data_IF_742297705872
#
_entry.id   IF_742297705872
#
_cell.length_a   1.000
_cell.length_b   1.000
_cell.length_c   1.000
_cell.angle_alpha   90.00
_cell.angle_beta   90.00
_cell.angle_gamma   90.00
#
_symmetry.space_group_name_H-M   'P 1'
#
loop_
_entity.id
_entity.type
_entity.pdbx_description
1 polymer ?
#
# COMPACT_ATOMS: atom_id res chain seq x y z
N UNK A 1 1.26 18.16 -7.28
CA UNK A 1 1.84 19.37 -6.32
C UNK A 1 1.72 20.09 -5.12
N UNK A 2 1.03 19.46 -4.27
CA UNK A 2 0.68 20.29 -2.92
C UNK A 2 1.59 19.25 -1.68
N UNK A 3 1.21 17.86 -1.64
CA UNK A 3 2.30 16.79 -0.82
C UNK A 3 3.89 16.49 -1.74
N UNK A 4 4.13 16.50 -3.11
CA UNK A 4 5.60 16.38 -3.44
C UNK A 4 6.22 17.51 -3.36
N UNK A 5 5.73 18.92 -4.33
CA UNK A 5 6.15 20.34 -4.55
C UNK A 5 6.06 21.41 -3.72
N UNK A 6 5.29 21.80 -2.70
CA UNK A 6 5.03 22.19 -1.69
C UNK A 6 5.14 21.85 0.06
N UNK A 7 5.25 20.43 -0.50
CA UNK A 7 5.72 19.88 0.83
C UNK A 7 4.89 20.23 2.26
N UNK A 8 3.23 20.22 1.84
CA UNK A 8 2.25 20.31 2.95
C UNK A 8 2.01 19.24 3.55
N UNK A 9 2.52 18.99 4.64
CA UNK A 9 1.65 17.60 5.28
C UNK A 9 0.07 17.17 5.17
N UNK A 10 -0.06 15.93 5.19
CA UNK A 10 -0.89 15.72 5.10
C UNK A 10 -1.92 15.36 6.52
N UNK A 11 -3.20 14.72 6.84
CA UNK A 11 -3.58 13.81 8.14
C UNK A 11 -3.94 12.73 7.84
N UNK A 12 -2.97 12.06 8.79
CA UNK A 12 -3.00 10.49 8.88
C UNK A 12 -4.66 9.79 8.95
N UNK A 13 -4.94 9.34 7.90
CA UNK A 13 -6.27 8.72 8.56
C UNK A 13 -6.30 7.63 9.09
N UNK A 14 -6.91 7.13 10.44
CA UNK A 14 -6.61 6.18 11.40
C UNK A 14 -6.22 4.50 10.53
N UNK A 15 -7.40 4.59 9.66
CA UNK A 15 -7.63 3.13 8.94
C UNK A 15 -6.04 2.85 7.83
N UNK A 16 -5.29 4.37 7.44
CA UNK A 16 -4.00 4.09 6.54
C UNK A 16 -3.17 3.40 8.00
N UNK A 17 -3.27 4.28 8.65
CA UNK A 17 -2.15 3.47 10.33
C UNK A 17 -2.28 1.95 10.70
N UNK A 18 -3.81 1.68 10.64
CA UNK A 18 -4.26 0.09 10.66
C UNK A 18 -3.34 -0.68 9.33
N UNK A 19 -3.42 0.01 8.40
CA UNK A 19 -2.84 -0.55 7.33
C UNK A 19 -1.53 -1.12 7.30
N UNK A 20 -0.82 0.05 7.92
CA UNK A 20 0.88 -0.21 8.11
C UNK A 20 1.13 -0.91 9.42
N UNK A 21 0.32 -0.69 10.40
CA UNK A 21 0.33 -1.90 11.36
C UNK A 21 0.37 -3.23 10.71
N UNK A 22 -0.56 -4.06 9.89
CA UNK A 22 -1.26 -5.03 8.77
C UNK A 22 -0.05 -5.39 8.35
N UNK A 23 0.68 -4.17 7.33
CA UNK A 23 1.12 -4.59 6.68
C UNK A 23 3.15 -4.75 7.40
N UNK A 24 3.29 -4.53 8.57
CA UNK A 24 4.62 -4.44 9.03
C UNK A 24 4.13 -6.20 9.95
N UNK A 25 3.35 -6.66 10.72
CA UNK A 25 3.57 -7.50 11.36
C UNK A 25 3.70 -8.85 10.12
N UNK A 26 2.65 -8.84 9.14
CA UNK A 26 2.91 -9.86 7.85
C UNK A 26 3.65 -9.94 7.17
N UNK A 27 4.57 -8.58 6.86
CA UNK A 27 5.73 -8.87 6.74
C UNK A 27 6.73 -9.68 7.34
N UNK A 28 6.68 -8.91 8.73
CA UNK A 28 7.46 -10.05 10.04
C UNK A 28 7.78 -11.46 9.60
N UNK A 29 6.16 -12.16 9.87
CA UNK A 29 6.05 -13.08 9.69
C UNK A 29 6.45 -14.32 8.47
N UNK A 30 6.33 -13.56 6.82
CA UNK A 30 6.86 -13.94 5.95
C UNK A 30 8.64 -13.89 5.72
N UNK A 31 8.97 -12.36 6.26
CA UNK A 31 10.52 -12.70 6.41
C UNK A 31 11.27 -13.77 7.26
N UNK A 32 10.16 -14.47 8.28
CA UNK A 32 10.47 -15.25 9.01
C UNK A 32 10.64 -16.85 8.05
N UNK A 33 9.37 -16.75 7.22
CA UNK A 33 9.07 -18.35 6.79
C UNK A 33 9.83 -17.80 5.74
N UNK A 34 10.53 -17.14 5.05
CA UNK A 34 11.60 -16.90 4.18
C UNK A 34 12.96 -17.69 4.85
N UNK A 35 12.90 -17.28 6.04
CA UNK A 35 14.67 -18.01 6.66
C UNK A 35 14.08 -19.42 7.32
N UNK A 36 13.23 -20.01 6.42
CA UNK A 36 12.87 -21.52 6.94
C UNK A 36 12.18 -21.64 8.41
N UNK A 37 11.71 -20.30 8.94
CA UNK A 37 10.45 -20.39 10.39
C UNK A 37 9.00 -19.98 10.12
N UNK A 38 8.19 -20.79 10.53
CA UNK A 38 6.87 -20.21 11.21
C UNK A 38 7.11 -19.89 12.45
N UNK A 39 6.40 -18.41 12.57
CA UNK A 39 6.63 -17.66 13.75
C UNK A 39 4.72 -18.06 14.80
N UNK A 40 5.03 -18.18 16.02
CA UNK A 40 3.77 -17.85 17.02
C UNK A 40 2.95 -16.73 16.31
N UNK A 41 1.68 -17.10 16.41
CA UNK A 41 0.74 -15.79 16.21
C UNK A 41 0.78 -14.81 17.66
N UNK A 42 1.16 -15.08 18.30
CA UNK A 42 1.18 -13.81 19.96
C UNK A 42 2.55 -13.13 19.39
N UNK A 43 3.37 -13.99 18.66
CA UNK A 43 4.57 -13.08 18.29
C UNK A 43 4.74 -11.87 17.56
N UNK A 44 4.07 -12.63 16.72
CA UNK A 44 3.57 -11.55 15.49
C UNK A 44 2.30 -10.35 16.29
N UNK A 45 1.39 -10.18 16.91
CA UNK A 45 0.50 -9.47 17.48
C UNK A 45 1.56 -8.39 18.74
N UNK A 46 2.72 -8.91 19.15
CA UNK A 46 3.16 -8.06 19.76
C UNK A 46 4.14 -7.56 19.04
N UNK A 47 4.37 -7.53 17.89
CA UNK A 47 5.41 -6.57 17.15
C UNK A 47 4.60 -5.52 16.79
N UNK A 48 2.87 -6.23 15.95
CA UNK A 48 2.31 -5.16 15.38
C UNK A 48 1.78 -4.14 16.53
N UNK A 49 1.87 -4.74 17.81
CA UNK A 49 1.17 -3.72 19.00
C UNK A 49 2.15 -2.86 19.17
N UNK A 50 3.48 -3.53 19.06
CA UNK A 50 4.27 -2.37 19.38
C UNK A 50 4.42 -1.06 18.41
N UNK A 51 4.43 -1.60 17.00
CA UNK A 51 4.62 -0.90 15.58
C UNK A 51 2.94 0.02 16.04
N UNK A 52 2.19 0.19 15.96
CA UNK A 52 0.81 0.60 16.87
C UNK A 52 1.43 1.86 17.51
N UNK A 53 1.84 1.40 18.90
CA UNK A 53 2.58 2.16 19.78
C UNK A 53 3.30 3.62 18.31
N UNK A 54 4.62 2.87 18.28
CA UNK A 54 5.68 3.54 17.44
C UNK A 54 5.13 4.38 16.54
N UNK A 55 4.03 4.16 15.77
CA UNK A 55 3.38 4.82 14.97
C UNK A 55 2.44 6.46 15.45
N UNK A 56 1.89 5.97 16.63
CA UNK A 56 0.88 7.07 17.08
C UNK A 56 2.08 8.48 17.65
N UNK A 57 3.41 7.54 18.54
CA UNK A 57 4.64 8.76 18.76
C UNK A 57 5.24 9.45 18.05
N UNK A 58 5.57 8.74 16.64
CA UNK A 58 6.68 9.18 16.15
C UNK A 58 6.25 10.09 15.62
N UNK A 59 4.82 10.67 15.09
CA UNK A 59 4.23 11.65 14.27
C UNK A 59 5.08 12.07 12.82
N UNK A 60 5.36 11.22 12.27
CA UNK A 60 6.29 11.45 11.40
C UNK A 60 6.73 9.65 10.28
N UNK A 61 6.41 9.78 9.28
CA UNK A 61 6.57 8.45 8.81
C UNK A 61 7.63 8.41 7.51
N UNK A 62 7.75 7.72 7.45
CA UNK A 62 9.14 7.68 6.12
C UNK A 62 8.55 7.03 5.00
N UNK A 63 8.40 7.38 4.09
CA UNK A 63 8.60 7.25 2.58
C UNK A 63 9.88 6.72 1.91
N UNK A 64 10.66 7.29 2.00
CA UNK A 64 12.02 7.58 1.93
C UNK A 64 13.09 7.34 2.69
N UNK A 65 13.99 6.01 2.85
CA UNK A 65 15.30 5.83 3.29
C UNK A 65 16.20 7.16 3.60
N UNK A 66 16.14 7.92 3.00
CA UNK A 66 17.19 8.86 3.12
C UNK A 66 17.03 10.22 3.55
N UNK A 67 15.78 10.63 3.33
CA UNK A 67 15.12 12.09 4.04
C UNK A 67 13.87 11.86 4.84
N UNK A 68 14.23 12.41 6.23
CA UNK A 68 13.16 11.90 7.34
C UNK A 68 11.91 13.69 7.06
N UNK A 69 10.83 12.86 6.53
CA UNK A 69 9.93 13.72 6.16
C UNK A 69 8.15 13.40 7.07
N UNK A 70 7.86 14.72 7.58
CA UNK A 70 6.84 14.63 8.41
C UNK A 70 5.94 14.18 7.57
N UNK A 71 4.99 13.27 7.71
CA UNK A 71 4.26 12.75 6.78
C UNK A 71 2.44 13.35 7.55
N UNK A 72 2.31 13.73 8.35
CA UNK A 72 1.29 13.88 9.36
C UNK A 72 1.70 14.15 10.72
N UNK A 73 0.93 15.22 11.09
CA UNK A 73 0.96 15.64 12.82
C UNK A 73 0.09 15.30 13.29
N UNK A 74 -0.68 14.63 12.89
CA UNK A 74 -1.86 13.60 13.94
C UNK A 74 -2.78 12.78 13.12
N UNK A 75 -3.57 11.92 13.90
CA UNK A 75 -4.31 10.94 13.77
C UNK A 75 -5.36 11.33 13.21
N UNK A 76 -6.36 11.11 12.32
CA UNK A 76 -7.38 11.79 12.16
C UNK A 76 -8.20 10.29 12.39
N UNK A 77 -8.92 9.80 13.53
CA UNK A 77 -9.71 8.24 13.73
C UNK A 77 -11.61 8.77 13.02
N UNK A 78 -11.97 9.91 12.35
CA UNK A 78 -13.23 9.79 12.09
C UNK A 78 -13.82 9.35 13.03
N UNK A 79 -15.06 8.16 12.50
CA UNK A 79 -15.85 7.56 13.08
C UNK A 79 -15.26 6.24 13.92
N UNK A 80 -13.59 6.07 13.66
CA UNK A 80 -13.31 4.55 13.85
C UNK A 80 -12.80 4.97 15.88
N UNK A 81 -13.58 3.70 16.85
CA UNK A 81 -12.55 3.46 17.81
C UNK A 81 -11.12 3.69 17.87
N UNK A 82 -10.19 3.99 18.16
CA UNK A 82 -8.83 3.43 17.97
C UNK A 82 -8.34 1.81 18.70
N UNK A 83 -9.11 1.88 19.86
CA UNK A 83 -8.90 0.66 20.51
C UNK A 83 -9.54 -0.72 19.80
N UNK A 84 -10.71 -0.29 19.74
CA UNK A 84 -11.16 -1.39 18.68
C UNK A 84 -10.74 -1.95 17.23
N UNK A 85 -10.45 -0.58 16.77
CA UNK A 85 -9.27 -0.81 15.14
C UNK A 85 -7.96 -1.24 15.61
N UNK A 86 -7.61 -1.05 16.80
CA UNK A 86 -5.80 -1.69 17.56
C UNK A 86 -6.24 -3.26 17.16
N UNK A 87 -7.60 -3.84 18.31
CA UNK A 87 -7.68 -4.95 18.37
C UNK A 87 -8.30 -5.94 16.97
N UNK A 88 -9.10 -5.34 16.00
CA UNK A 88 -8.64 -5.91 14.70
C UNK A 88 -7.81 -6.40 14.06
N UNK A 89 -6.87 -5.37 13.84
CA UNK A 89 -6.24 -5.45 13.02
C UNK A 89 -4.91 -6.50 13.71
N UNK A 90 -5.47 -6.68 14.78
CA UNK A 90 -3.85 -7.54 15.68
C UNK A 90 -4.76 -8.91 15.51
N UNK A 91 -5.75 -9.11 14.88
CA UNK A 91 -6.88 -10.42 14.91
C UNK A 91 -6.03 -10.66 13.71
N UNK A 92 -6.13 -9.60 12.90
CA UNK A 92 -6.61 -9.87 11.09
C UNK A 92 -4.66 -10.90 10.70
N UNK A 93 -3.62 -9.62 11.39
CA UNK A 93 -2.41 -10.77 11.01
C UNK A 93 -2.46 -11.24 11.64
N UNK A 94 -3.14 -11.79 12.94
CA UNK A 94 -2.73 -13.42 13.45
C UNK A 94 -3.27 -14.75 12.40
N UNK A 95 -4.72 -13.67 11.63
CA UNK A 95 -5.20 -14.59 11.04
C UNK A 95 -4.36 -15.09 9.68
N UNK A 96 -4.29 -13.96 9.19
CA UNK A 96 -3.39 -14.27 8.42
C UNK A 96 -2.31 -14.83 8.23
N UNK A 97 -1.38 -14.94 9.43
CA UNK A 97 0.00 -15.68 9.65
C UNK A 97 -0.60 -17.34 10.24
N UNK A 98 -1.48 -17.42 10.62
CA UNK A 98 -2.28 -18.80 10.84
C UNK A 98 -3.05 -19.44 9.65
N UNK A 99 -3.18 -18.97 8.55
CA UNK A 99 -3.81 -19.37 7.39
C UNK A 99 -3.14 -19.18 5.96
N UNK A 100 -2.04 -18.34 5.67
CA UNK A 100 -1.81 -18.19 4.55
C UNK A 100 -0.07 -18.07 4.72
N UNK A 101 0.42 -17.76 5.42
CA UNK A 101 2.01 -17.55 5.82
C UNK A 101 2.63 -18.97 5.64
N UNK A 102 1.83 -20.40 6.08
CA UNK A 102 2.45 -21.39 5.72
C UNK A 102 2.16 -21.97 4.38
N UNK A 103 1.46 -21.54 3.66
CA UNK A 103 1.25 -22.09 1.96
C UNK A 103 2.00 -21.17 0.73
N UNK A 104 2.81 -19.89 1.57
CA UNK A 104 3.59 -19.21 0.67
C UNK A 104 5.07 -19.46 1.29
N UNK A 105 6.09 -19.42 -0.29
CA UNK A 105 7.05 -19.60 -0.36
C UNK A 105 8.01 -18.30 -0.77
N UNK A 106 8.13 -17.37 -0.15
CA UNK A 106 8.42 -15.84 -0.14
C UNK A 106 9.84 -15.83 -0.70
N UNK A 107 9.77 -15.19 -1.94
CA UNK A 107 11.15 -15.22 -2.77
C UNK A 107 11.39 -13.54 -2.11
N UNK A 108 11.10 -12.53 -1.96
CA UNK A 108 11.41 -11.10 -1.20
C UNK A 108 10.36 -10.54 -0.82
N UNK A 109 10.21 -10.35 0.21
CA UNK A 109 9.35 -9.60 1.08
C UNK A 109 9.30 -8.00 1.50
N UNK A 110 9.22 -7.18 1.43
CA UNK A 110 8.57 -5.65 1.23
C UNK A 110 10.62 -5.13 0.73
N UNK A 111 11.33 -5.91 -0.39
CA UNK A 111 12.12 -5.10 -0.87
C UNK A 111 12.43 -4.03 -1.76
N UNK A 112 13.32 -3.56 -2.22
CA UNK A 112 13.18 -2.33 -2.85
C UNK A 112 13.01 -2.89 -4.43
N UNK A 113 12.99 -2.63 -5.70
CA UNK A 113 12.74 -3.05 -6.89
C UNK A 113 13.05 -1.38 -7.48
N UNK A 114 14.16 -1.48 -8.12
CA UNK A 114 14.21 -0.35 -9.09
C UNK A 114 14.68 -0.75 -10.28
N UNK A 115 14.57 0.41 -10.68
CA UNK A 115 14.93 0.18 -12.76
C UNK A 115 14.92 1.78 -13.21
N UNK A 116 14.34 1.35 -14.66
CA UNK A 116 13.48 2.06 -15.55
C UNK A 116 12.43 1.20 -16.38
N UNK A 117 11.09 2.53 -16.44
CA UNK A 117 10.52 2.57 -17.15
C UNK A 117 10.74 3.31 -18.20
N UNK A 118 11.66 2.80 -19.67
CA UNK A 118 11.80 3.24 -20.62
C UNK A 118 13.12 3.73 -20.12
N UNK A 119 13.27 5.63 -20.22
CA UNK A 119 14.54 6.12 -19.69
C UNK A 119 14.23 6.74 -18.37
N UNK A 120 12.58 6.62 -17.66
CA UNK A 120 12.33 7.43 -16.46
C UNK A 120 12.75 5.92 -14.98
N UNK A 121 13.55 6.75 -14.44
CA UNK A 121 14.08 6.18 -13.08
C UNK A 121 12.57 5.85 -12.13
N UNK A 122 12.22 4.01 -11.75
CA UNK A 122 11.17 3.69 -11.63
C UNK A 122 11.51 2.80 -10.12
N UNK A 123 11.08 3.30 -8.63
CA UNK A 123 11.17 2.26 -8.01
C UNK A 123 9.44 1.84 -7.33
N UNK A 124 9.78 0.56 -6.62
CA UNK A 124 8.41 0.02 -6.37
C UNK A 124 9.15 -0.93 -4.99
N UNK A 125 7.88 -1.40 -3.94
CA UNK A 125 7.96 -1.93 -2.54
C UNK A 125 7.11 -2.74 -2.98
N UNK A 126 7.07 -3.93 -3.73
CA UNK A 126 6.03 -5.21 -3.78
C UNK A 126 5.85 -6.01 -2.32
N UNK A 127 5.01 -5.74 -1.66
CA UNK A 127 5.05 -6.57 -0.42
C UNK A 127 5.14 -7.84 0.11
N UNK A 128 4.58 -8.55 -0.80
CA UNK A 128 5.71 -10.07 -1.10
C UNK A 128 5.89 -10.69 -3.36
N UNK A 129 6.93 -10.80 -3.16
CA UNK A 129 7.87 -11.82 -4.55
C UNK A 129 7.16 -13.04 -4.17
N UNK A 130 6.95 -13.75 -4.97
CA UNK A 130 6.62 -15.35 -5.07
C UNK A 130 7.13 -16.00 -6.34
N UNK A 131 7.49 -17.27 -6.18
CA UNK A 131 8.16 -18.25 -7.54
C UNK A 131 7.29 -18.01 -8.46
N UNK A 132 7.85 -18.36 -9.55
CA UNK A 132 7.13 -18.02 -11.06
C UNK A 132 6.36 -16.87 -11.24
N UNK A 133 7.16 -15.72 -11.84
CA UNK A 133 7.18 -14.22 -11.54
C UNK A 133 5.43 -14.05 -10.98
N UNK A 134 5.23 -14.04 -9.53
CA UNK A 134 4.57 -14.16 -8.56
C UNK A 134 4.05 -12.73 -7.58
N UNK A 135 3.24 -11.88 -7.88
CA UNK A 135 3.66 -10.88 -6.96
C UNK A 135 1.93 -10.44 -6.09
N UNK A 136 2.38 -10.68 -4.67
CA UNK A 136 1.27 -10.36 -3.97
C UNK A 136 0.88 -8.99 -2.65
N UNK A 137 0.10 -8.11 -2.96
CA UNK A 137 -0.17 -6.90 -2.43
C UNK A 137 -1.30 -7.18 -1.43
N UNK A 138 -1.10 -6.85 0.00
CA UNK A 138 -1.62 -7.02 0.92
C UNK A 138 -2.36 -6.06 1.10
N UNK A 139 -4.00 -5.99 1.75
CA UNK A 139 -4.69 -5.08 1.78
C UNK A 139 -5.58 -5.26 2.76
N UNK A 140 -5.66 -3.76 3.61
CA UNK A 140 -6.53 -3.93 4.33
C UNK A 140 -7.99 -3.07 4.44
N UNK A 141 -9.16 -4.03 4.17
CA UNK A 141 -10.12 -3.66 3.78
C UNK A 141 -11.34 -4.05 4.39
N UNK A 142 -12.44 -3.03 4.60
CA UNK A 142 -13.75 -3.36 4.61
C UNK A 142 -14.71 -4.32 3.55
N UNK A 143 -14.30 -3.90 2.63
CA UNK A 143 -15.64 -4.84 1.44
C UNK A 143 -14.83 -5.57 0.92
N UNK A 144 -15.42 -6.44 0.13
CA UNK A 144 -14.46 -7.46 -0.07
C UNK A 144 -14.84 -7.00 -2.03
N UNK A 145 -13.32 -6.91 -2.75
CA UNK A 145 -13.38 -6.61 -4.35
C UNK A 145 -13.29 -7.74 -5.62
N UNK A 146 -13.62 -7.40 -5.93
CA UNK A 146 -13.79 -8.49 -7.36
C UNK A 146 -12.58 -8.49 -8.60
N UNK A 147 -12.89 -9.47 -8.88
CA UNK A 147 -11.33 -9.62 -9.80
C UNK A 147 -11.45 -8.38 -11.00
N UNK A 148 -12.65 -7.88 -10.70
CA UNK A 148 -12.65 -6.95 -12.08
C UNK A 148 -12.26 -5.42 -11.81
N UNK A 149 -11.63 -5.28 -10.51
CA UNK A 149 -11.23 -4.31 -10.03
C UNK A 149 -9.52 -4.45 -10.01
N UNK A 150 -9.54 -5.52 -9.47
CA UNK A 150 -7.89 -5.99 -9.29
C UNK A 150 -7.43 -6.04 -10.97
N UNK A 151 -8.13 -6.16 -12.08
CA UNK A 151 -7.60 -5.93 -13.01
C UNK A 151 -7.63 -4.54 -13.65
N UNK A 152 -8.19 -3.73 -13.46
CA UNK A 152 -7.97 -1.73 -13.36
C UNK A 152 -6.65 -1.44 -12.38
N UNK A 153 -6.13 -2.35 -11.39
CA UNK A 153 -4.82 -1.85 -10.46
C UNK A 153 -3.69 -1.61 -11.26
N UNK A 154 -3.14 -0.15 -10.91
CA UNK A 154 -2.25 0.13 -11.56
C UNK A 154 -0.80 -0.38 -11.13
N UNK A 155 -0.92 -0.57 -10.24
CA UNK A 155 0.23 -1.22 -9.17
C UNK A 155 0.70 -2.25 -9.61
N UNK A 156 -0.09 -3.20 -10.21
CA UNK A 156 0.63 -4.39 -10.52
C UNK A 156 1.01 -4.48 -11.61
N UNK A 157 0.09 -3.51 -12.89
CA UNK A 157 1.33 -3.23 -14.15
C UNK A 157 2.74 -2.40 -13.51
N UNK A 158 3.06 -2.12 -12.44
CA UNK A 158 4.29 -1.03 -12.15
C UNK A 158 4.86 -2.25 -11.32
N UNK A 159 4.43 -3.11 -11.32
CA UNK A 159 5.49 -4.38 -10.54
C UNK A 159 5.69 -5.21 -12.09
N UNK A 160 5.49 -5.45 -13.04
CA UNK A 160 4.88 -6.16 -14.13
C UNK A 160 6.38 -5.66 -15.09
N UNK A 161 6.15 -4.25 -15.21
CA UNK A 161 6.97 -3.42 -15.52
C UNK A 161 8.49 -3.28 -15.01
N UNK A 162 8.11 -3.15 -14.30
CA UNK A 162 9.74 -3.33 -13.09
C UNK A 162 10.91 -4.52 -12.94
N UNK A 163 9.55 -5.63 -12.95
CA UNK A 163 10.18 -6.74 -13.27
C UNK A 163 10.48 -7.07 -14.61
N UNK A 164 10.23 -6.37 -15.71
CA UNK A 164 10.30 -6.76 -17.22
C UNK A 164 9.61 -7.94 -17.87
N UNK A 165 8.69 -8.52 -17.75
CA UNK A 165 8.27 -9.63 -17.80
C UNK A 165 6.78 -9.61 -17.38
N UNK A 166 5.92 -10.50 -18.05
CA UNK A 166 4.34 -10.62 -17.65
C UNK A 166 3.95 -11.64 -15.88
N UNK A 167 3.35 -11.16 -15.17
CA UNK A 167 3.08 -11.62 -13.85
C UNK A 167 1.77 -12.12 -13.50
N UNK A 168 1.86 -13.28 -12.70
CA UNK A 168 0.63 -13.10 -11.75
C UNK A 168 0.62 -12.44 -11.03
N UNK A 169 -0.94 -11.84 -10.50
CA UNK A 169 -0.59 -11.37 -9.23
C UNK A 169 -2.18 -11.78 -8.44
N UNK A 170 -1.81 -10.75 -7.01
CA UNK A 170 -3.36 -11.41 -6.24
C UNK A 170 -3.03 -10.03 -5.24
N UNK A 171 -4.74 -9.70 -4.98
CA UNK A 171 -4.73 -9.36 -3.60
C UNK A 171 -5.14 -10.09 -2.50
N UNK A 172 -4.40 -10.10 -1.20
CA UNK A 172 -4.82 -10.43 -0.23
C UNK A 172 -5.51 -9.58 0.75
N UNK A 173 -6.81 -9.58 0.70
CA UNK A 173 -7.95 -8.54 1.30
C UNK A 173 -8.18 -9.32 2.82
N UNK A 174 -7.44 -8.72 4.20
CA UNK A 174 -7.78 -8.79 5.62
C UNK A 174 -9.04 -7.82 5.65
N UNK A 175 -10.17 -9.06 5.26
CA UNK A 175 -11.45 -7.96 5.63
C UNK A 175 -11.79 -7.66 7.52
N UNK A 176 -11.76 -6.80 7.58
CA UNK A 176 -12.34 -5.93 8.75
C UNK A 176 -13.61 -6.01 8.42
N UNK A 177 -14.54 -7.20 8.80
CA UNK A 177 -15.92 -7.18 8.67
C UNK A 177 -16.34 -8.36 10.22
N UNK A 178 -18.06 -8.47 10.78
CA UNK A 178 -18.27 -9.20 11.39
C UNK A 178 -17.51 -10.33 11.89
N UNK A 179 -17.15 -10.78 10.84
CA UNK A 179 -16.66 -12.26 11.11
C UNK A 179 -15.24 -11.74 10.02
N UNK A 180 -14.23 -11.93 10.34
CA UNK A 180 -12.53 -11.71 10.27
C UNK A 180 -12.38 -12.92 9.06
N UNK A 181 -11.72 -12.61 8.12
CA UNK A 181 -11.75 -13.37 7.02
C UNK A 181 -10.37 -12.54 5.96
N UNK A 182 -9.81 -13.77 5.05
CA UNK A 182 -8.67 -13.47 3.79
C UNK A 182 -9.33 -13.51 2.13
N UNK A 183 -9.58 -12.60 1.92
CA UNK A 183 -10.10 -12.22 0.58
C UNK A 183 -8.96 -12.56 -0.11
N UNK A 184 -8.93 -13.53 -1.03
CA UNK A 184 -7.56 -13.52 -2.39
C UNK A 184 -8.59 -12.95 -3.18
N UNK A 185 -8.10 -12.56 -4.36
CA UNK A 185 -8.19 -11.93 -5.79
C UNK A 185 -7.11 -11.91 -6.77
N UNK A 186 -7.17 -12.51 -7.75
CA UNK A 186 -5.95 -12.93 -8.49
C UNK A 186 -6.80 -12.05 -9.98
N UNK A 187 -5.56 -11.67 -10.52
CA UNK A 187 -5.00 -10.67 -11.72
C UNK A 187 -3.88 -11.66 -12.90
N UNK A 188 -4.05 -11.06 -13.72
CA UNK A 188 -2.58 -11.07 -14.26
C UNK A 188 -1.98 -9.44 -15.44
N UNK A 189 -0.85 -9.32 -15.36
CA UNK A 189 -0.48 -8.34 -16.02
C UNK A 189 0.38 -8.93 -17.49
N UNK A 190 0.00 -9.02 -18.40
CA UNK A 190 0.35 -9.47 -19.68
C UNK A 190 1.17 -8.45 -20.28
N UNK A 191 1.98 -8.89 -21.21
CA UNK A 191 3.06 -7.90 -22.19
C UNK A 191 1.82 -6.37 -22.53
N UNK A 192 0.41 -6.23 -23.30
CA UNK A 192 0.03 -5.36 -23.00
C UNK A 192 0.04 -4.10 -22.09
N UNK A 193 -0.17 -4.52 -20.85
CA UNK A 193 -0.21 -3.97 -19.90
C UNK A 193 0.59 -3.53 -19.40
N UNK A 194 2.09 -3.53 -19.51
CA UNK A 194 3.15 -3.36 -19.60
C UNK A 194 3.39 -2.05 -20.38
N UNK A 195 3.36 -2.62 -21.52
CA UNK A 195 3.38 -1.72 -22.70
C UNK A 195 2.46 -0.65 -22.31
N UNK A 196 1.45 -0.63 -22.18
CA UNK A 196 0.11 0.62 -22.05
C UNK A 196 0.82 1.69 -20.68
N UNK A 197 1.00 0.93 -19.81
CA UNK A 197 1.57 1.44 -18.15
C UNK A 197 3.14 2.04 -18.91
N UNK A 198 3.97 1.49 -19.45
CA UNK A 198 5.07 2.35 -20.22
C UNK A 198 4.79 3.72 -20.88
N UNK A 199 3.50 3.93 -21.64
CA UNK A 199 2.99 4.87 -22.17
C UNK A 199 2.66 5.95 -21.03
N UNK A 200 1.64 5.00 -20.57
CA UNK A 200 1.18 6.10 -19.02
C UNK A 200 2.57 6.82 -18.35
N UNK A 201 3.47 6.07 -17.73
CA UNK A 201 4.26 6.85 -17.37
C UNK A 201 5.08 7.56 -17.96
N UNK A 202 5.24 7.32 -19.08
CA UNK A 202 6.18 8.38 -19.80
C UNK A 202 5.25 9.98 -20.35
N UNK A 203 3.70 10.35 -20.43
CA UNK A 203 2.92 10.92 -20.05
C UNK A 203 2.78 11.76 -18.85
N UNK A 204 3.07 11.13 -17.96
CA UNK A 204 2.39 11.51 -16.64
C UNK A 204 4.08 12.16 -16.15
N UNK A 205 4.90 11.68 -16.71
CA UNK A 205 6.18 12.38 -16.27
C UNK A 205 6.68 13.72 -17.15
N UNK A 206 6.28 13.59 -18.52
CA UNK A 206 6.30 14.87 -19.34
C UNK A 206 5.43 16.00 -18.38
N UNK A 207 4.15 15.51 -17.90
CA UNK A 207 3.53 16.95 -17.38
C UNK A 207 4.07 17.03 -16.31
N UNK A 208 4.55 15.81 -15.21
CA UNK A 208 5.56 16.64 -14.06
C UNK A 208 6.76 17.96 -14.09
N UNK A 209 7.43 16.98 -15.53
CA UNK A 209 8.30 18.25 -15.95
C UNK A 209 8.29 19.08 -16.13
N UNK A 210 6.96 19.21 -16.83
CA UNK A 210 6.23 20.97 -17.73
C UNK A 210 5.54 21.40 -16.76
N UNK A 211 5.71 21.28 -15.37
CA UNK A 211 4.93 21.52 -14.21
C UNK A 211 3.56 21.93 -14.09
N UNK A 212 2.59 20.90 -15.07
CA UNK A 212 1.34 20.63 -15.26
C UNK A 212 0.78 19.64 -14.69
N UNK A 213 0.13 20.32 -13.56
CA UNK A 213 -0.40 19.38 -12.60
C UNK A 213 -2.26 19.60 -12.46
N UNK A 214 -3.19 19.06 -13.77
CA UNK A 214 -4.35 19.25 -13.73
C UNK A 214 -5.30 18.21 -12.59
N UNK A 215 -6.16 18.99 -11.77
CA UNK A 215 -6.92 18.43 -11.18
C UNK A 215 -7.47 17.25 -11.74
N UNK A 216 -8.02 16.05 -10.81
CA UNK A 216 -8.86 15.29 -11.03
C UNK A 216 -10.07 15.02 -10.10
N UNK A 217 -11.34 15.83 -10.48
CA UNK A 217 -12.58 16.13 -9.90
C UNK A 217 -12.96 14.08 -9.83
N UNK A 218 -13.25 13.52 -10.60
CA UNK A 218 -13.51 12.59 -10.50
C UNK A 218 -12.80 11.49 -9.84
N UNK A 219 -11.62 11.64 -9.14
CA UNK A 219 -11.15 10.71 -8.54
C UNK A 219 -11.79 10.58 -7.05
N UNK A 220 -12.27 9.17 -6.74
CA UNK A 220 -13.04 8.78 -5.09
C UNK A 220 -12.65 9.64 -3.93
N UNK A 221 -11.31 10.25 -3.99
CA UNK A 221 -11.03 11.01 -2.75
C UNK A 221 -11.21 12.73 -2.97
N UNK A 222 -11.80 13.03 -4.05
CA UNK A 222 -12.30 14.39 -4.51
C UNK A 222 -13.09 14.84 -3.94
N UNK A 223 -13.13 14.93 -2.30
CA UNK A 223 -14.45 15.36 -1.69
C UNK A 223 -13.10 16.27 -0.43
N UNK A 224 -14.17 17.17 0.43
CA UNK A 224 -13.67 18.03 1.57
C UNK A 224 -13.39 16.93 2.73
N UNK A 225 -13.87 16.02 3.45
CA UNK A 225 -14.10 14.59 4.22
C UNK A 225 -12.80 13.62 3.68
N UNK A 226 -12.09 13.76 2.39
CA UNK A 226 -11.53 12.51 2.25
C UNK A 226 -10.05 12.89 1.48
N UNK A 227 -10.48 14.58 0.84
CA UNK A 227 -8.65 14.72 -0.03
C UNK A 227 -8.28 15.54 1.06
N UNK A 228 -7.08 15.68 1.82
CA UNK A 228 -6.19 17.01 2.35
C UNK A 228 -6.14 17.99 2.07
N UNK A 229 -6.05 18.44 0.65
CA UNK A 229 -5.48 19.25 0.07
C UNK A 229 -7.07 19.76 -0.89
N UNK A 230 -8.43 19.70 -0.60
CA UNK A 230 -9.52 20.17 -0.81
C UNK A 230 -9.92 21.11 -1.40
N UNK A 231 -9.24 22.12 0.19
CA UNK A 231 -9.76 23.42 0.27
C UNK A 231 -8.77 24.41 -0.54
N UNK A 232 -7.59 23.79 -0.67
CA UNK A 232 -6.54 24.47 -1.46
C UNK A 232 -6.21 23.69 -2.87
N UNK A 233 -6.80 23.29 -3.52
CA UNK A 233 -7.36 22.74 -4.67
C UNK A 233 -8.43 23.38 -5.54
N UNK A 234 -9.65 23.70 -4.87
CA UNK A 234 -11.03 23.51 -5.18
C UNK A 234 -11.53 25.10 -4.66
N UNK A 235 -11.27 25.76 -3.62
CA UNK A 235 -11.71 26.58 -2.76
C UNK A 235 -10.75 28.01 -3.10
N UNK A 236 -9.53 27.67 -2.43
CA UNK A 236 -8.97 29.07 -1.87
C UNK A 236 -7.52 28.37 -3.25
N UNK A 237 -8.00 28.69 -4.54
CA UNK A 237 -7.11 28.81 -6.11
C UNK A 237 -6.86 30.18 -5.79
N UNK A 238 -5.37 29.90 -5.27
CA UNK A 238 -4.54 31.08 -5.12
C UNK A 238 -4.01 31.03 -6.56
N UNK A 239 -4.18 32.51 -7.23
CA UNK A 239 -3.61 32.61 -9.01
C UNK A 239 -2.22 32.83 -8.98
#
# INVERSE_FOLDING_TARGET
MYWYLRKMPAVLAGRLLAGRVYHHGVAYALKRKKAGQLVPVDEVRDIMSDRWQSELKESVYYENLEEPKIEAKQVNWGDDDPGKLKDTVLRLGALYTTRMVPKLEPVAVEERLEGSIGDIPFVGYPDLVLPGPGVIDHKLATRRVNTELANKDMQFSAYAALLGKPIWAAWHQALDQKKLDINVVMTERRQGDIDWFGRLVAEVWHGIKSGVFPPNPLCWRCSEAKCPYYLECKVLMED
#
